data_IF_749848112639
#
_entry.id   IF_749848112639
#
_cell.length_a   1.000
_cell.length_b   1.000
_cell.length_c   1.000
_cell.angle_alpha   90.00
_cell.angle_beta   90.00
_cell.angle_gamma   90.00
#
_symmetry.space_group_name_H-M   'P 1'
#
loop_
_entity.id
_entity.type
_entity.pdbx_description
1 polymer ?
#
# COMPACT_ATOMS: atom_id res chain seq x y z
N UNK A 1 29.00 -2.75 27.61
CA UNK A 1 28.26 -1.86 28.95
C UNK A 1 26.96 -1.39 27.34
N UNK A 2 26.08 -2.78 27.24
CA UNK A 2 24.78 -2.16 26.18
C UNK A 2 23.40 -1.14 27.12
N UNK A 3 23.73 0.52 26.85
CA UNK A 3 22.15 0.85 27.10
C UNK A 3 21.10 -0.25 26.88
N UNK A 4 20.64 -0.99 27.26
CA UNK A 4 19.13 -0.71 26.36
C UNK A 4 18.30 0.34 26.49
N UNK A 5 18.65 0.43 25.22
CA UNK A 5 17.50 2.21 24.94
C UNK A 5 16.18 1.49 25.27
N UNK A 6 15.30 1.83 26.02
CA UNK A 6 13.58 1.69 26.36
C UNK A 6 13.16 1.76 24.68
N UNK A 7 12.38 1.11 24.72
CA UNK A 7 11.97 1.24 22.93
C UNK A 7 10.87 2.39 23.37
N UNK A 8 11.19 3.38 22.56
CA UNK A 8 10.03 4.84 22.73
C UNK A 8 8.86 4.43 22.15
N UNK A 9 7.62 4.53 22.88
CA UNK A 9 6.16 4.88 21.78
C UNK A 9 6.53 5.40 20.87
N UNK A 10 5.76 4.96 19.86
CA UNK A 10 5.74 5.75 18.35
C UNK A 10 5.31 6.81 18.88
N UNK A 11 4.73 7.83 19.23
CA UNK A 11 4.08 9.09 19.58
C UNK A 11 6.01 9.76 19.58
N UNK A 12 6.33 8.96 20.56
CA UNK A 12 8.30 9.47 20.93
C UNK A 12 9.02 9.76 19.69
N UNK A 13 8.75 8.18 19.23
CA UNK A 13 9.88 8.22 18.16
C UNK A 13 9.51 9.27 16.89
N UNK A 14 7.95 9.11 16.39
CA UNK A 14 7.51 10.19 15.75
C UNK A 14 7.72 11.64 15.69
N UNK A 15 7.61 12.27 17.20
CA UNK A 15 8.49 13.26 17.89
C UNK A 15 9.56 13.72 18.03
N UNK A 16 10.72 12.82 17.24
CA UNK A 16 12.02 12.81 17.37
C UNK A 16 12.11 13.24 15.27
N UNK A 17 11.14 13.45 14.52
CA UNK A 17 11.63 14.06 13.27
C UNK A 17 11.42 15.78 12.91
N UNK A 18 11.41 16.16 11.78
CA UNK A 18 10.67 17.27 11.79
C UNK A 18 9.52 17.48 11.64
N UNK A 19 8.41 18.67 12.18
CA UNK A 19 7.65 19.06 11.93
C UNK A 19 6.58 18.65 10.26
N UNK A 20 7.27 18.92 9.61
CA UNK A 20 6.87 18.08 8.42
C UNK A 20 6.74 16.47 8.30
N UNK A 21 7.51 15.70 8.60
CA UNK A 21 7.65 14.19 8.38
C UNK A 21 6.85 14.07 9.55
N UNK A 22 6.61 15.15 10.58
CA UNK A 22 4.94 14.72 11.99
C UNK A 22 4.10 14.82 11.04
N UNK A 23 3.92 15.61 10.64
CA UNK A 23 2.48 16.08 9.95
C UNK A 23 2.38 15.37 8.31
N UNK A 24 3.04 14.71 8.13
CA UNK A 24 2.78 13.70 6.42
C UNK A 24 2.52 12.58 7.41
N UNK A 25 2.93 12.04 8.31
CA UNK A 25 2.75 10.23 9.14
C UNK A 25 1.33 10.79 9.68
N UNK A 26 0.75 12.33 10.31
CA UNK A 26 -0.50 11.98 10.85
C UNK A 26 -1.54 12.21 10.03
N UNK A 27 -1.20 13.09 8.59
CA UNK A 27 -1.91 13.00 7.32
C UNK A 27 -2.20 11.53 6.74
N UNK A 28 -1.26 10.61 6.65
CA UNK A 28 -1.00 9.16 6.59
C UNK A 28 -2.09 8.60 7.31
N UNK A 29 -2.34 8.61 8.45
CA UNK A 29 -3.36 8.04 9.52
C UNK A 29 -4.88 8.49 8.76
N UNK A 30 -4.76 10.01 8.96
CA UNK A 30 -6.13 10.63 8.81
C UNK A 30 -6.64 10.58 7.58
N UNK A 31 -5.67 10.13 6.09
CA UNK A 31 -6.19 9.92 4.80
C UNK A 31 -7.00 8.74 4.80
N UNK A 32 -6.24 7.71 5.52
CA UNK A 32 -6.63 6.19 5.49
C UNK A 32 -7.65 6.07 6.27
N UNK A 33 -8.23 6.97 7.30
CA UNK A 33 -9.04 6.96 8.03
C UNK A 33 -10.32 7.41 7.69
N UNK A 34 -10.09 8.61 6.90
CA UNK A 34 -11.60 8.94 5.75
C UNK A 34 -11.81 8.03 4.60
N UNK A 35 -10.50 7.72 3.70
CA UNK A 35 -10.87 6.69 2.92
C UNK A 35 -11.73 5.56 3.26
N UNK A 36 -10.82 4.62 3.93
CA UNK A 36 -11.76 3.55 4.62
C UNK A 36 -12.51 3.34 5.26
N UNK A 37 -13.40 4.65 6.15
CA UNK A 37 -14.45 4.88 6.60
C UNK A 37 -15.71 5.06 5.55
N UNK A 38 -15.03 5.31 4.30
CA UNK A 38 -16.72 5.29 2.77
C UNK A 38 -16.70 4.21 2.08
N UNK A 39 -14.87 3.73 1.60
CA UNK A 39 -14.73 2.42 0.30
C UNK A 39 -15.40 1.22 0.99
N UNK A 40 -15.49 0.53 2.21
CA UNK A 40 -15.97 -0.64 2.08
C UNK A 40 -17.35 -0.63 1.90
N UNK A 41 -18.33 0.50 2.34
CA UNK A 41 -19.71 0.81 1.99
C UNK A 41 -19.98 0.92 1.13
N UNK A 42 -19.72 2.24 0.34
CA UNK A 42 -20.28 2.28 -1.08
C UNK A 42 -20.56 0.97 -1.88
N UNK A 43 -19.79 -0.33 -2.48
CA UNK A 43 -20.50 -0.84 -2.96
C UNK A 43 -22.25 -1.40 -2.64
N UNK A 44 -22.00 -1.75 -0.61
CA UNK A 44 -23.54 -1.86 -0.33
C UNK A 44 -24.26 -0.73 -0.74
N UNK A 45 -23.90 0.54 -0.58
CA UNK A 45 -24.99 1.78 -0.68
C UNK A 45 -25.60 1.73 -2.57
N UNK A 46 -24.58 1.71 -3.29
CA UNK A 46 -24.69 1.83 -5.08
C UNK A 46 -25.34 0.40 -5.39
N UNK A 47 -25.69 -1.30 -5.29
CA UNK A 47 -26.63 -2.15 -4.96
C UNK A 47 -27.80 -1.91 -4.57
N UNK A 48 -27.46 -1.82 -3.05
CA UNK A 48 -28.41 -1.91 -1.93
C UNK A 48 -29.41 -0.41 -2.16
N UNK A 49 -28.78 0.97 -1.93
CA UNK A 49 -29.69 1.83 -1.63
C UNK A 49 -30.01 2.48 -3.03
N UNK A 50 -28.81 2.19 -3.84
CA UNK A 50 -29.66 3.22 -5.21
C UNK A 50 -30.16 2.04 -6.09
N UNK A 51 -30.13 0.91 -6.11
CA UNK A 51 -30.64 -0.26 -6.71
C UNK A 51 -30.12 -0.75 -7.91
N UNK A 52 -28.50 0.02 -8.40
CA UNK A 52 -27.78 -0.11 -9.49
C UNK A 52 -27.30 -1.40 -9.57
N UNK A 53 -27.07 -1.85 -11.04
CA UNK A 53 -26.89 -3.36 -11.30
C UNK A 53 -25.51 -3.62 -10.65
N UNK A 54 -25.35 -4.43 -10.67
CA UNK A 54 -23.89 -5.51 -10.29
C UNK A 54 -23.06 -4.61 -10.90
N UNK A 55 -22.92 -5.02 -13.01
CA UNK A 55 -21.97 -4.53 -13.51
C UNK A 55 -22.05 -2.79 -13.70
N UNK A 56 -22.58 -2.31 -13.18
CA UNK A 56 -22.56 -0.49 -12.91
C UNK A 56 -21.80 -0.07 -11.46
N UNK A 57 -22.10 -1.01 -10.63
CA UNK A 57 -21.08 -1.21 -9.19
C UNK A 57 -19.75 -1.74 -9.41
N UNK A 58 -19.69 -2.53 -10.41
CA UNK A 58 -18.55 -3.23 -11.01
C UNK A 58 -17.39 -2.08 -11.88
N UNK A 59 -18.54 -1.51 -12.51
CA UNK A 59 -17.72 -0.25 -13.55
C UNK A 59 -17.20 1.04 -12.60
N UNK A 60 -18.08 1.46 -11.34
CA UNK A 60 -17.58 2.43 -10.48
C UNK A 60 -16.41 2.52 -9.99
N UNK A 61 -17.08 1.20 -8.97
CA UNK A 61 -15.18 0.54 -8.20
C UNK A 61 -13.94 0.36 -9.39
N UNK A 62 -13.96 0.25 -10.87
CA UNK A 62 -13.23 -0.17 -11.69
C UNK A 62 -12.13 0.57 -11.79
N UNK A 63 -13.48 2.01 -12.47
CA UNK A 63 -12.46 2.75 -13.38
C UNK A 63 -12.36 4.16 -11.77
N UNK A 64 -12.59 4.00 -10.63
CA UNK A 64 -11.54 4.49 -9.92
C UNK A 64 -9.85 3.73 -9.50
N UNK A 65 -10.36 2.29 -9.48
CA UNK A 65 -9.26 1.70 -9.34
C UNK A 65 -7.72 2.02 -11.05
N UNK A 66 -8.81 2.32 -11.88
CA UNK A 66 -8.04 2.44 -13.13
C UNK A 66 -7.21 3.92 -13.29
N UNK A 67 -7.99 4.25 -12.32
CA UNK A 67 -7.27 6.18 -12.66
C UNK A 67 -6.72 6.08 -11.61
N UNK A 68 -6.46 5.67 -10.45
CA UNK A 68 -5.49 5.48 -9.53
C UNK A 68 -4.14 4.85 -9.63
N UNK A 69 -4.36 3.57 -10.28
CA UNK A 69 -3.13 2.75 -10.64
C UNK A 69 -2.59 3.19 -12.02
N UNK A 70 -3.47 3.35 -12.95
CA UNK A 70 -3.00 4.28 -14.53
C UNK A 70 -2.53 5.44 -14.21
N UNK A 71 -2.55 6.19 -13.44
CA UNK A 71 -2.28 7.49 -13.16
C UNK A 71 -1.12 7.77 -12.17
N UNK A 72 -0.47 6.93 -11.53
CA UNK A 72 0.18 7.31 -10.47
C UNK A 72 1.78 7.36 -11.24
N UNK A 73 2.35 7.00 -12.38
CA UNK A 73 3.15 7.24 -13.33
C UNK A 73 3.36 9.11 -13.51
N UNK A 74 2.12 9.43 -14.00
CA UNK A 74 1.45 11.17 -14.36
C UNK A 74 1.67 11.67 -12.86
N UNK A 75 1.24 11.20 -11.81
CA UNK A 75 1.49 11.88 -10.54
C UNK A 75 2.65 12.18 -10.14
N UNK A 76 3.10 10.88 -10.25
CA UNK A 76 4.63 11.08 -9.67
C UNK A 76 5.51 11.90 -11.06
N UNK A 77 5.83 11.99 -12.08
CA UNK A 77 6.17 13.23 -12.68
C UNK A 77 5.94 14.35 -12.53
N UNK A 78 4.75 14.85 -12.49
CA UNK A 78 4.10 16.43 -11.74
C UNK A 78 4.01 16.44 -10.31
N UNK A 79 4.81 15.65 -9.74
CA UNK A 79 5.27 15.80 -8.50
C UNK A 79 6.68 16.16 -8.27
N UNK A 80 7.26 15.50 -9.01
CA UNK A 80 9.05 15.83 -9.75
C UNK A 80 9.23 17.70 -10.19
N UNK A 81 8.36 17.60 -10.76
CA UNK A 81 8.08 19.01 -11.80
C UNK A 81 7.93 19.91 -11.24
N UNK A 82 6.39 20.07 -10.51
CA UNK A 82 5.75 21.10 -9.68
C UNK A 82 5.81 21.18 -8.27
N UNK A 83 6.43 20.63 -8.24
CA UNK A 83 6.74 19.96 -6.18
C UNK A 83 5.84 19.03 -5.66
N UNK A 84 6.41 18.70 -4.63
CA UNK A 84 5.72 17.55 -3.54
C UNK A 84 4.13 18.51 -3.03
N UNK A 85 4.22 19.30 -2.51
CA UNK A 85 3.23 20.17 -1.38
C UNK A 85 2.12 20.12 -2.36
N UNK A 86 2.43 21.16 -3.83
CA UNK A 86 1.16 21.23 -4.61
C UNK A 86 0.20 19.69 -5.04
N UNK A 87 0.95 18.75 -5.17
CA UNK A 87 0.27 17.60 -5.62
C UNK A 87 -0.57 16.92 -4.47
N UNK A 88 0.33 16.74 -3.40
CA UNK A 88 -0.60 16.54 -2.02
C UNK A 88 -1.92 17.43 -1.77
N UNK A 89 -1.79 19.12 -1.38
CA UNK A 89 -2.84 19.48 -1.66
C UNK A 89 -4.07 19.38 -1.96
N UNK A 90 -3.81 19.36 -3.89
CA UNK A 90 -4.64 18.83 -5.41
C UNK A 90 -4.89 17.61 -4.74
N UNK A 91 -4.18 16.31 -4.25
CA UNK A 91 -5.19 15.04 -4.44
C UNK A 91 -6.12 15.38 -3.39
N UNK A 92 -5.66 16.05 -2.21
CA UNK A 92 -6.86 15.89 -0.81
C UNK A 92 -7.79 16.79 -1.55
N UNK A 93 -7.58 17.87 -1.87
CA UNK A 93 -8.81 18.69 -2.74
C UNK A 93 -9.43 18.30 -4.04
N UNK A 94 -8.96 17.17 -4.39
CA UNK A 94 -9.81 16.49 -5.79
C UNK A 94 -10.60 15.09 -4.90
N UNK A 95 -9.97 14.83 -3.71
CA UNK A 95 -10.74 13.56 -2.81
C UNK A 95 -11.89 14.68 -2.83
N UNK A 96 -11.89 15.60 -1.60
CA UNK A 96 -12.90 16.16 -0.95
C UNK A 96 -14.06 16.36 -2.06
N UNK A 97 -13.81 17.06 -3.94
CA UNK A 97 -14.76 16.85 -4.12
C UNK A 97 -15.23 15.39 -5.21
N UNK A 98 -14.42 14.37 -5.15
CA UNK A 98 -15.13 13.24 -5.24
C UNK A 98 -15.97 12.50 -4.19
N UNK A 99 -15.53 12.68 -2.58
CA UNK A 99 -16.30 12.29 -1.50
C UNK A 99 -17.88 13.19 -1.56
N UNK A 100 -17.90 14.33 -1.24
CA UNK A 100 -19.18 15.26 -1.46
C UNK A 100 -19.65 14.84 -2.46
N UNK A 101 -19.03 14.78 -3.90
CA UNK A 101 -20.24 14.16 -5.39
C UNK A 101 -20.87 12.47 -5.14
N UNK A 102 -19.91 11.45 -4.52
CA UNK A 102 -20.51 10.12 -3.64
C UNK A 102 -21.54 10.25 -2.90
N UNK A 103 -21.26 11.56 -2.28
CA UNK A 103 -21.90 11.38 -1.04
C UNK A 103 -23.97 12.18 -1.29
N UNK A 104 -23.92 13.25 -2.06
CA UNK A 104 -24.58 14.37 -3.40
C UNK A 104 -25.41 13.71 -4.35
N UNK A 105 -25.11 12.71 -5.01
CA UNK A 105 -25.28 12.61 -6.48
C UNK A 105 -25.79 11.44 -6.27
N UNK A 106 -26.39 10.95 -7.01
CA UNK A 106 -26.97 9.43 -7.40
C UNK A 106 -27.34 9.40 -8.76
N UNK A 107 -26.72 10.42 -9.79
CA UNK A 107 -26.89 10.31 -10.98
C UNK A 107 -25.38 9.07 -11.35
N UNK A 108 -25.62 7.55 -12.32
CA UNK A 108 -24.85 7.11 -12.91
C UNK A 108 -23.35 7.86 -13.55
N UNK A 109 -23.52 8.69 -14.15
CA UNK A 109 -21.96 9.60 -14.63
C UNK A 109 -21.74 10.64 -13.92
N UNK A 110 -22.50 11.24 -12.75
CA UNK A 110 -21.66 11.74 -11.93
C UNK A 110 -21.10 10.86 -10.92
N UNK A 111 -21.29 9.56 -10.21
CA UNK A 111 -20.87 8.62 -10.05
C UNK A 111 -19.45 8.21 -10.28
N UNK A 112 -19.71 8.10 -11.69
CA UNK A 112 -18.48 7.84 -12.40
C UNK A 112 -17.28 8.65 -12.39
N UNK A 113 -17.31 10.17 -12.45
CA UNK A 113 -16.49 11.38 -12.66
C UNK A 113 -15.94 11.23 -11.06
N UNK A 114 -17.14 10.97 -10.21
CA UNK A 114 -16.51 10.92 -8.53
C UNK A 114 -15.36 10.12 -8.45
N UNK A 115 -16.02 8.74 -9.02
CA UNK A 115 -15.08 7.67 -9.02
C UNK A 115 -13.39 7.78 -9.47
N UNK A 116 -13.26 8.06 -10.59
CA UNK A 116 -12.37 8.86 -11.21
C UNK A 116 -11.52 9.74 -10.60
N UNK A 117 -12.22 10.54 -10.14
CA UNK A 117 -11.66 11.81 -8.83
C UNK A 117 -11.23 11.25 -8.35
N UNK A 118 -11.57 10.39 -7.08
CA UNK A 118 -11.48 9.97 -6.01
C UNK A 118 -9.95 8.86 -6.56
N UNK A 119 -9.74 8.40 -7.77
CA UNK A 119 -8.96 7.57 -7.57
C UNK A 119 -7.66 7.91 -8.42
N UNK A 120 -7.74 9.45 -8.81
CA UNK A 120 -6.58 10.36 -9.50
C UNK A 120 -6.21 10.76 -8.41
N UNK A 121 -7.12 11.32 -7.48
CA UNK A 121 -6.23 11.74 -6.18
C UNK A 121 -5.57 11.14 -5.59
N UNK A 122 -5.74 10.10 -5.44
CA UNK A 122 -4.49 8.93 -4.92
C UNK A 122 -3.35 8.85 -5.64
N UNK A 123 -3.37 8.84 -6.90
CA UNK A 123 -2.74 8.72 -7.92
C UNK A 123 -1.57 9.98 -7.81
N UNK A 124 -2.35 11.15 -7.38
CA UNK A 124 -1.31 12.78 -7.17
C UNK A 124 -0.94 12.54 -6.08
N UNK A 125 -1.72 12.23 -4.64
CA UNK A 125 -1.58 12.02 -3.16
C UNK A 125 -0.42 11.03 -3.24
N UNK A 126 -0.08 9.82 -3.19
CA UNK A 126 1.04 8.74 -2.63
C UNK A 126 2.27 8.80 -3.39
N UNK A 127 2.79 9.35 -4.41
CA UNK A 127 4.26 9.30 -4.77
C UNK A 127 4.45 10.48 -4.16
N UNK A 128 3.67 11.39 -4.53
CA UNK A 128 4.44 12.94 -3.65
C UNK A 128 4.61 12.78 -2.07
N UNK A 129 3.72 12.07 -1.88
CA UNK A 129 4.18 11.57 -0.19
C UNK A 129 5.15 11.07 0.18
N UNK A 130 5.54 10.15 -0.44
CA UNK A 130 6.70 9.08 -0.10
C UNK A 130 7.93 9.61 -0.21
N UNK A 131 7.58 10.31 -1.70
CA UNK A 131 8.61 11.22 -2.34
C UNK A 131 9.37 12.42 -1.16
N UNK A 132 8.44 12.57 -0.38
CA UNK A 132 8.54 13.69 0.46
C UNK A 132 8.91 13.56 1.77
N UNK A 133 8.77 12.27 1.84
CA UNK A 133 9.04 11.57 3.61
C UNK A 133 10.11 11.07 3.23
N UNK A 134 10.79 10.85 2.08
CA UNK A 134 12.42 10.48 1.64
C UNK A 134 13.30 11.23 1.46
N UNK A 135 13.03 12.46 1.30
CA UNK A 135 13.71 13.64 0.96
C UNK A 135 13.95 14.20 2.72
N UNK A 136 13.01 14.39 3.11
CA UNK A 136 12.47 14.89 4.73
C UNK A 136 13.62 13.86 5.50
N UNK A 137 13.44 12.62 5.67
CA UNK A 137 13.99 11.59 6.44
C UNK A 137 15.37 11.20 5.81
N UNK A 138 16.22 11.23 5.36
CA UNK A 138 17.16 11.57 4.67
C UNK A 138 17.84 10.22 5.49
N UNK A 139 19.25 9.87 6.08
CA UNK A 139 19.65 8.56 6.16
C UNK A 139 18.54 7.37 7.09
N UNK A 140 17.59 8.46 7.76
CA UNK A 140 16.62 7.98 8.04
C UNK A 140 15.53 7.33 8.36
N UNK A 141 15.64 7.03 6.28
CA UNK A 141 14.26 6.63 5.75
C UNK A 141 13.49 5.68 6.09
N UNK A 142 14.46 4.38 6.68
CA UNK A 142 13.89 3.14 6.49
C UNK A 142 12.80 3.45 8.25
N UNK A 143 13.22 4.24 8.82
CA UNK A 143 12.55 4.44 10.47
C UNK A 143 11.43 5.11 9.86
N UNK A 144 11.47 6.20 8.79
CA UNK A 144 10.33 6.91 9.03
C UNK A 144 9.97 6.05 8.00
N UNK A 145 9.68 5.45 7.21
CA UNK A 145 8.85 4.39 6.14
C UNK A 145 7.93 3.32 7.51
N UNK A 146 9.00 2.77 8.56
CA UNK A 146 8.12 1.80 8.93
C UNK A 146 7.22 2.46 10.33
N UNK A 147 7.19 3.83 10.72
CA UNK A 147 6.48 4.75 11.02
C UNK A 147 5.13 5.04 10.68
N UNK A 148 5.65 5.52 9.45
CA UNK A 148 4.66 5.49 8.51
C UNK A 148 3.52 4.85 7.66
N UNK A 149 4.14 3.59 7.74
CA UNK A 149 3.32 2.39 7.79
C UNK A 149 2.82 2.16 9.20
N UNK A 150 3.04 2.21 10.07
CA UNK A 150 2.26 2.34 11.87
C UNK A 150 0.83 3.11 11.25
N UNK A 151 0.91 4.44 10.75
CA UNK A 151 0.32 5.65 11.05
C UNK A 151 -0.72 4.71 9.64
N UNK A 152 -0.40 4.22 8.71
CA UNK A 152 -0.40 3.73 7.30
C UNK A 152 -2.05 2.74 8.14
N UNK A 153 -1.46 1.81 8.40
CA UNK A 153 -1.90 0.69 9.15
C UNK A 153 -3.33 1.16 9.86
N UNK A 154 -3.22 1.99 10.89
CA UNK A 154 -3.80 2.65 12.46
C UNK A 154 -5.29 2.77 11.61
N UNK A 155 -5.01 3.80 10.52
CA UNK A 155 -6.15 4.02 9.49
C UNK A 155 -7.27 3.78 8.91
N UNK A 156 -6.19 2.24 7.98
CA UNK A 156 -7.08 0.83 7.88
C UNK A 156 -7.59 0.38 8.73
N UNK A 157 -7.29 0.12 9.97
CA UNK A 157 -7.97 -0.87 10.59
C UNK A 157 -9.35 -0.09 11.40
N UNK A 158 -8.67 1.38 11.78
CA UNK A 158 -9.60 2.09 12.21
C UNK A 158 -11.13 3.06 11.46
N UNK A 159 -10.44 2.99 9.86
CA UNK A 159 -11.62 3.56 8.83
C UNK A 159 -12.92 2.92 9.04
N UNK A 160 -13.24 1.87 8.71
CA UNK A 160 -13.97 0.59 8.34
C UNK A 160 -15.12 0.32 9.77
N UNK A 161 -14.52 0.18 11.06
CA UNK A 161 -15.35 0.79 12.50
C UNK A 161 -15.76 1.97 13.05
N UNK A 162 -15.11 3.31 11.93
CA UNK A 162 -16.32 4.62 12.36
C UNK A 162 -16.86 4.52 10.99
N UNK A 163 -16.28 4.19 9.50
CA UNK A 163 -17.38 3.76 8.36
C UNK A 163 -18.37 3.14 8.85
N UNK A 164 -18.43 2.33 9.69
CA UNK A 164 -20.05 1.46 9.92
C UNK A 164 -20.67 2.23 10.87
N UNK A 165 -19.82 2.90 11.91
CA UNK A 165 -20.82 3.96 12.83
C UNK A 165 -21.77 5.12 11.91
N UNK A 166 -21.25 5.37 11.26
CA UNK A 166 -21.74 6.43 10.70
C UNK A 166 -22.77 6.11 9.31
N UNK A 167 -22.07 5.43 8.56
CA UNK A 167 -22.68 4.63 7.67
C UNK A 167 -24.49 3.69 8.02
N UNK A 168 -24.52 3.48 9.54
CA UNK A 168 -25.34 2.82 10.29
C UNK A 168 -26.72 4.30 10.17
N UNK A 169 -26.20 5.41 10.18
CA UNK A 169 -27.46 6.63 10.55
C UNK A 169 -27.63 6.50 9.03
N UNK A 170 -26.79 6.93 7.84
CA UNK A 170 -26.73 7.53 6.52
C UNK A 170 -25.31 7.77 5.75
N UNK A 171 -25.32 6.90 4.77
CA UNK A 171 -24.23 6.66 3.95
C UNK A 171 -23.43 8.20 3.53
N UNK A 172 -24.67 8.97 3.14
CA UNK A 172 -24.27 10.84 2.96
C UNK A 172 -23.20 11.40 3.75
N UNK A 173 -23.91 11.06 5.54
CA UNK A 173 -23.41 11.64 6.60
C UNK A 173 -21.46 10.73 6.60
N UNK A 174 -21.60 9.59 6.02
CA UNK A 174 -19.90 9.10 5.57
C UNK A 174 -19.19 9.90 4.77
N UNK A 175 -20.05 10.64 3.56
CA UNK A 175 -19.23 10.91 2.72
C UNK A 175 -18.86 12.44 3.13
N UNK A 176 -19.46 13.20 3.70
CA UNK A 176 -19.63 14.65 4.45
C UNK A 176 -18.64 14.40 4.96
N UNK A 177 -18.60 13.80 6.40
CA UNK A 177 -17.41 13.78 7.46
C UNK A 177 -16.18 13.29 6.64
N UNK A 178 -16.32 12.17 5.53
CA UNK A 178 -15.13 11.71 4.83
C UNK A 178 -14.59 13.49 3.96
N UNK A 179 -15.13 14.00 3.49
CA UNK A 179 -14.69 15.21 2.73
C UNK A 179 -14.41 16.57 3.30
N UNK A 180 -14.97 16.44 4.84
CA UNK A 180 -14.77 17.59 5.76
C UNK A 180 -13.27 16.98 6.20
N UNK A 181 -13.09 15.88 6.87
CA UNK A 181 -11.78 15.33 7.26
C UNK A 181 -10.68 15.77 5.95
N UNK A 182 -10.78 15.64 4.43
CA UNK A 182 -10.42 15.88 3.45
C UNK A 182 -9.56 17.39 3.44
N UNK A 183 -10.71 17.88 3.47
CA UNK A 183 -11.25 19.51 3.59
C UNK A 183 -10.07 20.33 4.57
N UNK A 184 -10.36 19.38 5.58
CA UNK A 184 -9.49 19.91 7.03
C UNK A 184 -7.93 19.77 6.68
N UNK A 185 -7.63 18.50 6.11
CA UNK A 185 -6.28 18.26 5.59
C UNK A 185 -5.55 19.17 4.79
N UNK A 186 -6.39 19.68 3.82
CA UNK A 186 -6.05 20.50 2.62
C UNK A 186 -5.50 21.96 3.26
N UNK A 187 -6.30 22.44 4.44
CA UNK A 187 -6.12 23.62 4.83
C UNK A 187 -5.18 23.50 5.87
N UNK A 188 -4.60 22.57 6.52
CA UNK A 188 -3.44 22.59 7.89
C UNK A 188 -1.72 21.74 6.29
N UNK A 189 -2.55 21.63 5.22
CA UNK A 189 -1.27 21.22 4.59
C UNK A 189 -0.77 22.53 3.85
N UNK A 190 -1.99 23.33 3.44
CA UNK A 190 -1.40 24.85 2.48
C UNK A 190 -0.73 25.94 3.62
N UNK A 191 -0.92 25.21 5.03
CA UNK A 191 -0.58 26.42 6.09
C UNK A 191 0.41 25.94 6.67
N UNK A 192 0.99 24.53 7.00
CA UNK A 192 1.98 24.20 8.00
C UNK A 192 3.09 23.00 6.88
N UNK A 193 2.55 22.66 5.60
CA UNK A 193 3.27 21.76 5.22
C UNK A 193 4.47 22.89 4.29
N UNK A 194 6.37 23.00 4.21
CA UNK A 194 6.72 23.26 3.84
C UNK A 194 6.58 23.26 2.09
N UNK A 195 6.83 23.79 1.19
CA UNK A 195 7.04 23.77 0.03
C UNK A 195 8.58 23.42 0.08
N UNK A 196 8.31 21.97 -0.87
CA UNK A 196 9.84 21.36 -1.40
C UNK A 196 9.84 20.79 -2.87
N UNK A 197 10.95 20.62 -3.38
CA UNK A 197 10.36 20.62 -4.81
C UNK A 197 11.94 19.19 -4.97
N UNK A 198 12.01 18.52 -5.81
CA UNK A 198 12.97 17.47 -6.21
C UNK A 198 14.17 17.86 -6.53
N UNK A 199 15.05 17.52 -6.12
CA UNK A 199 16.63 17.99 -6.21
C UNK A 199 16.71 18.59 -8.24
N UNK A 200 16.21 17.79 -9.07
CA UNK A 200 16.50 18.23 -9.79
C UNK A 200 15.46 19.81 -10.40
N UNK A 201 15.21 20.43 -9.68
CA UNK A 201 14.33 21.49 -10.29
C UNK A 201 15.56 22.58 -9.38
N UNK A 202 16.75 22.24 -8.71
CA UNK A 202 17.50 22.57 -8.42
C UNK A 202 19.24 23.03 -9.92
N UNK A 203 18.97 21.91 -10.58
CA UNK A 203 19.69 21.79 -11.57
C UNK A 203 19.86 22.43 -13.00
N UNK A 204 18.43 22.61 -12.92
CA UNK A 204 18.17 23.84 -13.79
C UNK A 204 18.57 24.85 -14.05
N UNK A 205 19.88 25.08 -13.87
CA UNK A 205 20.60 26.66 -13.63
C UNK A 205 20.51 26.88 -15.19
N UNK A 206 20.36 25.84 -16.23
CA UNK A 206 20.13 26.54 -17.97
C UNK A 206 18.83 26.36 -18.12
N UNK A 207 17.59 26.59 -17.81
CA UNK A 207 16.67 26.60 -18.16
C UNK A 207 15.82 25.50 -19.22
N UNK A 208 16.26 24.58 -19.53
CA UNK A 208 16.01 23.91 -19.70
C UNK A 208 15.62 22.30 -18.75
N UNK A 209 14.17 22.41 -18.81
CA UNK A 209 13.21 21.16 -17.95
C UNK A 209 13.43 19.92 -18.94
N UNK A 210 13.99 18.75 -18.81
CA UNK A 210 13.61 18.13 -19.78
C UNK A 210 12.49 17.23 -20.00
N UNK A 211 12.28 16.69 -21.37
CA UNK A 211 10.73 16.64 -21.74
C UNK A 211 10.86 15.17 -20.53
N UNK A 212 9.16 15.35 -20.41
CA UNK A 212 8.31 14.07 -19.69
C UNK A 212 8.83 12.60 -20.25
N UNK A 213 8.63 12.47 -21.91
CA UNK A 213 9.14 11.35 -22.27
C UNK A 213 11.07 11.13 -22.18
N UNK A 214 11.76 11.84 -22.20
CA UNK A 214 13.09 11.72 -21.62
C UNK A 214 13.14 11.12 -20.48
N UNK A 215 12.50 11.62 -19.18
CA UNK A 215 12.38 11.14 -17.98
C UNK A 215 12.20 9.94 -17.93
N UNK A 216 10.63 9.11 -18.56
CA UNK A 216 10.22 7.92 -18.70
C UNK A 216 11.40 7.20 -19.33
N UNK A 217 11.93 7.67 -20.25
CA UNK A 217 13.09 7.16 -20.91
C UNK A 217 13.89 6.61 -19.81
N UNK A 218 14.35 7.39 -18.96
CA UNK A 218 15.88 7.24 -18.44
C UNK A 218 15.38 6.31 -17.42
N UNK A 219 14.27 6.35 -16.46
CA UNK A 219 13.35 5.16 -15.61
C UNK A 219 12.85 4.27 -16.02
N UNK A 220 12.69 3.71 -17.50
CA UNK A 220 12.65 2.28 -18.20
C UNK A 220 14.27 1.84 -18.57
N UNK A 221 14.88 2.75 -18.29
CA UNK A 221 16.60 1.93 -19.02
C UNK A 221 17.52 1.87 -17.75
N UNK A 222 16.40 1.84 -16.44
CA UNK A 222 17.69 1.34 -15.64
C UNK A 222 16.91 0.03 -15.29
N UNK A 223 17.73 -1.43 -15.75
CA UNK A 223 17.66 -2.43 -15.44
C UNK A 223 17.50 -2.92 -14.07
N UNK A 224 18.15 -2.08 -13.15
CA UNK A 224 17.90 -2.68 -11.76
C UNK A 224 16.63 -2.54 -11.10
N UNK A 225 16.32 -1.56 -11.56
CA UNK A 225 15.08 -0.66 -10.83
C UNK A 225 13.94 -1.39 -11.82
N UNK A 226 13.83 -1.76 -12.84
CA UNK A 226 12.78 -2.77 -13.37
C UNK A 226 12.66 -3.97 -12.68
N UNK A 227 14.44 -4.63 -12.49
CA UNK A 227 14.15 -5.88 -12.18
C UNK A 227 13.24 -6.06 -10.92
N UNK A 228 14.14 -5.32 -9.73
CA UNK A 228 13.31 -4.94 -8.68
C UNK A 228 12.20 -4.43 -8.64
N UNK A 229 11.25 -3.86 -9.30
CA UNK A 229 9.89 -3.56 -9.50
C UNK A 229 9.14 -4.88 -9.72
N UNK A 230 9.64 -5.33 -10.97
CA UNK A 230 9.16 -6.60 -11.57
C UNK A 230 9.06 -7.62 -10.61
N UNK A 231 10.13 -8.17 -9.64
CA UNK A 231 10.07 -8.99 -7.85
C UNK A 231 9.65 -8.67 -7.14
N UNK A 232 8.71 -7.38 -7.07
CA UNK A 232 8.44 -6.82 -5.85
C UNK A 232 6.56 -6.77 -6.10
N UNK A 233 6.02 -7.42 -7.70
CA UNK A 233 4.94 -7.60 -8.08
C UNK A 233 4.13 -8.84 -6.59
N UNK A 234 4.92 -9.80 -6.55
CA UNK A 234 4.54 -10.56 -5.96
C UNK A 234 4.54 -10.40 -4.44
N UNK A 235 5.07 -9.82 -3.95
CA UNK A 235 4.64 -8.53 -2.71
C UNK A 235 3.27 -8.07 -2.28
N UNK A 236 3.03 -7.25 -3.50
CA UNK A 236 1.34 -6.94 -3.44
C UNK A 236 0.68 -7.85 -4.00
N UNK A 237 0.73 -8.80 -4.72
CA UNK A 237 -0.13 -9.89 -5.18
C UNK A 237 -0.57 -10.71 -3.68
N UNK A 238 0.46 -10.83 -2.95
CA UNK A 238 0.64 -11.47 -1.84
C UNK A 238 -0.58 -10.98 -0.64
N UNK A 239 -0.22 -9.80 -0.69
CA UNK A 239 -0.53 -8.45 0.66
C UNK A 239 -2.00 -8.48 0.14
N UNK A 240 -2.51 -8.26 -1.04
CA UNK A 240 -3.72 -8.11 -1.36
C UNK A 240 -4.99 -9.24 -1.34
N UNK A 241 -4.14 -10.63 -1.04
CA UNK A 241 -4.94 -11.90 -0.29
C UNK A 241 -5.59 -11.88 0.59
N UNK A 242 -5.27 -11.13 2.01
CA UNK A 242 -6.10 -10.44 2.91
C UNK A 242 -7.22 -9.66 2.73
N UNK A 243 -7.37 -9.04 1.50
CA UNK A 243 -8.48 -8.73 1.02
C UNK A 243 -9.36 -9.65 0.00
N UNK A 244 -8.91 -10.71 -0.65
CA UNK A 244 -9.78 -11.37 -1.54
C UNK A 244 -9.86 -12.83 -0.89
N UNK A 245 -8.82 -13.52 -0.79
CA UNK A 245 -8.47 -15.15 -0.97
C UNK A 245 -9.07 -15.66 1.07
N UNK A 246 -8.35 -14.99 1.55
CA UNK A 246 -8.88 -14.99 3.07
C UNK A 246 -9.79 -14.72 3.37
N UNK A 247 -10.49 -14.09 3.29
CA UNK A 247 -11.79 -13.63 3.68
C UNK A 247 -12.87 -14.61 2.78
N UNK A 248 -12.54 -15.02 1.69
CA UNK A 248 -13.65 -16.13 0.60
C UNK A 248 -13.48 -17.39 1.32
N UNK A 249 -12.09 -17.98 2.02
CA UNK A 249 -11.67 -19.00 2.39
C UNK A 249 -12.76 -18.91 3.72
N UNK A 250 -12.22 -17.80 4.64
CA UNK A 250 -13.05 -17.56 5.90
C UNK A 250 -14.95 -18.23 5.86
N UNK A 251 -15.03 -17.28 4.79
CA UNK A 251 -16.57 -17.43 4.76
C UNK A 251 -17.00 -18.63 3.80
N UNK A 252 -16.07 -19.53 3.45
CA UNK A 252 -16.21 -20.89 2.67
C UNK A 252 -16.62 -21.81 3.74
N UNK A 253 -16.14 -21.52 4.63
CA UNK A 253 -16.04 -22.49 6.16
C UNK A 253 -16.97 -22.18 7.30
N UNK A 254 -17.18 -20.78 7.27
CA UNK A 254 -17.55 -20.01 8.67
C UNK A 254 -18.95 -19.21 7.80
N UNK A 255 -19.81 -19.56 6.69
CA UNK A 255 -20.75 -19.04 6.14
C UNK A 255 -20.76 -17.66 6.17
N UNK A 256 -21.52 -16.49 5.50
CA UNK A 256 -22.42 -15.55 6.03
C UNK A 256 -22.80 -15.02 7.27
N UNK A 257 -23.26 -15.60 7.84
CA UNK A 257 -23.33 -15.02 9.52
C UNK A 257 -22.60 -14.69 10.38
N UNK A 258 -22.43 -14.54 11.81
CA UNK A 258 -22.05 -13.78 12.84
C UNK A 258 -20.97 -14.54 13.20
N UNK A 259 -20.97 -15.63 12.51
CA UNK A 259 -19.26 -16.55 12.98
C UNK A 259 -18.26 -16.07 11.72
N UNK A 260 -18.93 -16.23 10.80
CA UNK A 260 -17.72 -15.99 9.62
C UNK A 260 -17.34 -14.27 8.97
N UNK A 261 -18.29 -13.53 9.86
CA UNK A 261 -18.31 -12.03 10.23
C UNK A 261 -17.07 -11.62 11.34
N UNK A 262 -17.24 -12.38 12.40
CA UNK A 262 -16.00 -12.23 13.33
C UNK A 262 -14.61 -12.98 13.13
N UNK A 263 -14.83 -14.35 12.50
CA UNK A 263 -13.49 -14.48 12.29
C UNK A 263 -12.58 -13.78 10.69
N UNK A 264 -13.34 -13.20 9.97
CA UNK A 264 -13.13 -11.81 9.27
C UNK A 264 -12.61 -10.80 10.11
N UNK A 265 -13.39 -10.34 10.82
CA UNK A 265 -12.69 -9.29 11.75
C UNK A 265 -11.58 -9.53 13.00
N UNK A 266 -11.24 -10.93 13.27
CA UNK A 266 -10.09 -11.19 13.97
C UNK A 266 -9.15 -11.29 12.97
N UNK A 267 -8.81 -11.30 11.59
CA UNK A 267 -7.83 -11.87 10.82
C UNK A 267 -7.27 -10.87 10.51
N UNK A 268 -8.33 -9.33 9.95
CA UNK A 268 -8.09 -7.74 9.90
C UNK A 268 -7.21 -7.34 11.30
N UNK A 269 -7.74 -7.61 12.48
CA UNK A 269 -7.76 -6.99 14.08
C UNK A 269 -6.06 -7.74 14.10
N UNK A 270 -5.90 -9.13 14.06
CA UNK A 270 -4.73 -9.77 14.10
C UNK A 270 -3.69 -9.06 13.28
N UNK A 271 -3.96 -8.76 12.06
CA UNK A 271 -3.09 -8.16 10.83
C UNK A 271 -2.60 -7.10 11.40
N UNK A 272 -3.84 -5.84 11.76
CA UNK A 272 -3.69 -4.95 11.86
C UNK A 272 -2.29 -4.65 13.18
N UNK A 273 -3.22 -5.10 14.40
CA UNK A 273 -2.89 -4.63 15.51
C UNK A 273 -1.07 -5.22 16.09
N UNK A 274 -0.90 -6.23 15.10
CA UNK A 274 0.41 -6.85 15.13
C UNK A 274 1.80 -5.93 14.48
N UNK A 275 1.16 -5.00 13.45
CA UNK A 275 2.11 -3.99 12.75
C UNK A 275 1.88 -3.15 13.27
N UNK A 276 1.01 -2.13 14.54
CA UNK A 276 0.73 -1.48 14.79
C UNK A 276 1.54 -1.72 16.44
N UNK A 277 2.18 -2.91 17.00
CA UNK A 277 2.28 -3.22 18.02
C UNK A 277 4.11 -3.61 17.81
N UNK A 278 4.28 -4.57 16.56
CA UNK A 278 5.69 -5.14 16.52
C UNK A 278 6.65 -4.14 15.63
N UNK A 279 6.22 -3.15 14.37
CA UNK A 279 7.12 -2.86 13.45
C UNK A 279 7.89 -1.91 13.74
N UNK A 280 7.98 -1.12 14.41
CA UNK A 280 9.60 -0.44 15.11
C UNK A 280 10.69 -1.60 15.80
N UNK A 281 9.83 -2.21 16.05
CA UNK A 281 11.19 -3.28 16.48
C UNK A 281 11.32 -4.50 15.79
N UNK A 282 10.70 -4.83 14.91
CA UNK A 282 11.04 -5.28 14.23
C UNK A 282 11.99 -4.65 12.86
N UNK A 283 11.61 -3.37 12.35
CA UNK A 283 12.45 -3.41 11.40
C UNK A 283 14.02 -2.77 12.26
N UNK A 284 14.29 -2.20 13.83
CA UNK A 284 14.97 -1.95 14.21
C UNK A 284 16.39 -2.98 14.63
N UNK A 285 15.37 -4.41 14.60
CA UNK A 285 16.23 -5.97 14.39
C UNK A 285 16.34 -5.88 13.09
N UNK A 286 15.88 -5.81 12.24
CA UNK A 286 17.02 -6.02 11.05
C UNK A 286 17.57 -5.09 10.93
N UNK A 287 17.03 -4.38 10.69
CA UNK A 287 18.45 -2.68 10.56
C UNK A 287 19.94 -2.99 11.24
N UNK A 288 19.75 -3.55 12.53
CA UNK A 288 20.70 -4.04 13.16
C UNK A 288 21.27 -5.54 12.76
N UNK A 289 20.76 -6.51 11.61
CA UNK A 289 21.43 -8.01 11.47
C UNK A 289 21.10 -8.09 9.87
N UNK A 290 20.33 -8.01 9.01
CA UNK A 290 20.27 -8.02 7.54
C UNK A 290 20.48 -6.55 7.13
N UNK A 291 21.16 -6.81 5.85
CA UNK A 291 21.38 -6.15 4.45
C UNK A 291 19.86 -5.53 4.28
N UNK A 292 19.66 -4.68 3.30
CA UNK A 292 18.48 -3.98 3.07
C UNK A 292 17.71 -5.20 1.88
N UNK A 293 18.65 -6.00 0.88
CA UNK A 293 18.19 -6.78 -0.06
C UNK A 293 17.92 -8.30 0.98
N UNK A 294 18.64 -8.39 2.01
CA UNK A 294 18.45 -9.51 2.36
C UNK A 294 16.89 -9.24 3.35
N UNK A 295 16.54 -8.26 3.99
CA UNK A 295 15.51 -7.69 4.29
C UNK A 295 14.26 -8.09 3.75
N UNK A 296 14.13 -7.41 2.44
CA UNK A 296 13.46 -7.67 1.47
C UNK A 296 12.95 -9.23 1.08
N UNK A 297 14.56 -10.13 1.05
CA UNK A 297 14.18 -11.54 0.66
C UNK A 297 13.45 -12.41 1.63
N UNK A 298 14.07 -11.81 2.69
CA UNK A 298 13.16 -12.31 4.00
C UNK A 298 11.92 -12.65 4.16
N UNK A 299 11.17 -11.16 4.00
CA UNK A 299 9.97 -10.79 4.17
C UNK A 299 8.91 -11.33 3.62
N UNK A 300 9.64 -11.24 1.94
CA UNK A 300 8.66 -12.22 1.06
C UNK A 300 8.93 -13.62 1.13
N UNK A 301 10.01 -14.15 1.63
CA UNK A 301 10.04 -15.58 2.03
C UNK A 301 8.48 -15.75 3.24
N UNK A 302 8.79 -14.86 4.03
CA UNK A 302 7.50 -15.07 4.79
C UNK A 302 6.21 -15.26 4.75
N UNK A 303 5.82 -14.29 3.83
CA UNK A 303 4.73 -13.65 2.98
C UNK A 303 4.34 -15.12 2.14
N UNK A 304 5.38 -15.74 1.67
CA UNK A 304 5.02 -17.18 0.82
C UNK A 304 4.52 -18.03 1.91
N UNK A 305 5.66 -18.38 2.90
CA UNK A 305 5.13 -19.19 3.86
C UNK A 305 4.01 -18.85 4.89
N UNK A 306 3.04 -17.77 4.12
CA UNK A 306 2.05 -17.74 5.16
C UNK A 306 0.74 -17.98 4.70
N UNK A 307 0.92 -19.13 3.31
CA UNK A 307 0.38 -19.81 3.00
C UNK A 307 0.07 -21.18 3.50
N UNK A 308 1.21 -21.50 4.43
CA UNK A 308 1.29 -22.95 4.72
C UNK A 308 0.44 -23.59 5.48
N UNK A 309 -0.10 -22.49 6.61
CA UNK A 309 -1.53 -23.16 7.25
C UNK A 309 -2.69 -23.25 6.73
N UNK A 310 -2.87 -22.40 5.76
CA UNK A 310 -3.97 -22.72 4.60
C UNK A 310 -3.94 -23.87 3.92
N UNK A 311 -2.93 -24.08 3.26
CA UNK A 311 -2.12 -25.35 2.70
C UNK A 311 -2.68 -26.75 3.91
N UNK A 312 -1.89 -26.98 4.93
CA UNK A 312 -2.15 -27.96 5.84
C UNK A 312 -3.72 -28.01 6.47
N UNK A 313 -4.29 -26.95 6.59
CA UNK A 313 -6.00 -27.21 6.81
C UNK A 313 -6.63 -27.55 5.58
N UNK A 314 -6.33 -28.04 4.34
CA UNK A 314 -7.04 -28.57 2.98
C UNK A 314 -6.91 -30.11 3.77
N UNK A 315 -5.31 -30.63 4.18
CA UNK A 315 -5.36 -32.04 4.67
C UNK A 315 -6.45 -32.50 6.04
N UNK A 316 -7.18 -31.69 6.83
CA UNK A 316 -7.53 -31.95 8.05
C UNK A 316 -9.06 -31.85 7.18
N UNK A 317 -9.91 -33.36 7.63
CA UNK A 317 -11.67 -33.11 7.42
C UNK A 317 -12.45 -31.96 8.08
N UNK A 318 -13.00 -31.31 7.50
CA UNK A 318 -14.27 -30.60 7.66
C UNK A 318 -14.83 -30.79 8.67
N UNK A 319 -14.84 -30.39 9.96
CA UNK A 319 -16.09 -30.77 10.81
C UNK A 319 -16.90 -29.91 10.34
N UNK A 320 -18.10 -30.89 10.78
CA UNK A 320 -19.63 -30.82 10.81
C UNK A 320 -20.20 -29.77 11.50
N UNK A 321 -20.10 -28.74 12.03
CA UNK A 321 -20.30 -27.81 12.88
C UNK A 321 -19.82 -27.62 14.03
N UNK A 322 -19.88 -26.13 15.09
CA UNK A 322 -19.43 -26.00 16.27
C UNK A 322 -18.13 -25.62 16.44
N UNK A 323 -17.53 -25.62 17.28
CA UNK A 323 -16.54 -24.92 17.74
C UNK A 323 -15.45 -25.48 16.70
N UNK A 324 -15.33 -26.89 16.56
CA UNK A 324 -14.37 -27.51 15.48
C UNK A 324 -14.15 -26.44 14.02
N UNK A 325 -15.43 -26.49 13.71
CA UNK A 325 -15.96 -25.82 12.08
C UNK A 325 -15.27 -24.19 12.45
N UNK A 326 -15.56 -23.19 13.85
CA UNK A 326 -15.11 -22.00 13.64
C UNK A 326 -13.43 -21.79 13.68
N UNK A 327 -13.12 -22.87 14.72
CA UNK A 327 -11.71 -22.85 14.67
C UNK A 327 -10.97 -22.82 13.38
N UNK A 328 -11.54 -24.29 12.12
CA UNK A 328 -11.38 -24.64 10.98
C UNK A 328 -10.68 -22.76 10.30
N UNK A 329 -11.97 -22.29 10.35
CA UNK A 329 -12.55 -21.14 9.56
C UNK A 329 -11.81 -20.14 10.42
N UNK A 330 -11.53 -19.74 11.55
CA UNK A 330 -10.63 -19.16 11.89
C UNK A 330 -9.16 -18.74 12.43
N UNK A 331 -8.61 -19.87 12.53
CA UNK A 331 -7.00 -19.72 13.07
C UNK A 331 -5.96 -20.09 11.91
N UNK A 332 -6.65 -20.91 10.63
CA UNK A 332 -5.62 -20.96 9.60
C UNK A 332 -5.40 -19.57 8.69
N UNK A 333 -6.75 -18.65 8.27
CA UNK A 333 -6.59 -17.40 8.09
C UNK A 333 -6.23 -16.30 9.04
N UNK A 334 -6.21 -16.59 9.90
CA UNK A 334 -5.72 -15.35 10.88
C UNK A 334 -4.11 -15.65 11.45
N UNK A 335 -3.79 -16.56 11.50
CA UNK A 335 -2.18 -17.10 11.05
C UNK A 335 -1.61 -16.86 9.52
N UNK A 336 -2.58 -16.78 8.32
CA UNK A 336 -1.82 -16.48 7.29
C UNK A 336 -1.87 -15.23 7.28
N UNK A 337 -2.69 -14.10 7.74
CA UNK A 337 -2.91 -12.35 8.02
C UNK A 337 -1.51 -12.05 8.74
N UNK A 338 -1.58 -13.17 9.85
CA UNK A 338 -0.07 -12.54 10.96
C UNK A 338 1.30 -12.42 9.97
N UNK A 339 1.23 -13.54 9.61
CA UNK A 339 2.85 -14.35 8.86
C UNK A 339 2.64 -12.90 7.27
N UNK A 340 1.58 -12.57 7.05
CA UNK A 340 1.58 -11.41 5.41
C UNK A 340 1.84 -10.57 6.42
N UNK A 341 1.23 -10.06 7.58
CA UNK A 341 1.88 -8.65 8.48
C UNK A 341 2.96 -8.56 8.83
N UNK A 342 3.30 -9.84 9.48
CA UNK A 342 4.88 -9.94 9.53
C UNK A 342 6.12 -9.71 8.32
N UNK A 343 5.59 -10.54 7.28
CA UNK A 343 6.77 -10.55 6.30
C UNK A 343 6.24 -8.66 5.92
N UNK A 344 5.05 -7.99 6.06
CA UNK A 344 5.22 -6.97 5.19
C UNK A 344 6.02 -5.64 6.08
N UNK A 345 5.87 -6.11 7.42
CA UNK A 345 7.02 -5.37 8.34
C UNK A 345 8.16 -5.05 8.42
N UNK A 346 8.75 -6.50 7.88
CA UNK A 346 10.37 -6.59 7.10
C UNK A 346 10.44 -5.89 5.79
N UNK A 347 9.52 -6.08 5.06
CA UNK A 347 9.80 -5.87 3.44
C UNK A 347 9.68 -4.55 3.48
N UNK A 348 8.34 -3.53 3.70
CA UNK A 348 8.04 -2.38 3.15
C UNK A 348 8.74 -1.13 3.59
N UNK A 349 9.51 -1.02 4.52
CA UNK A 349 10.70 0.10 5.42
C UNK A 349 11.46 0.11 4.14
N UNK A 350 12.24 -0.99 3.70
CA UNK A 350 13.39 -1.65 2.98
C UNK A 350 13.29 -1.13 1.54
N UNK A 351 12.09 -2.01 1.22
CA UNK A 351 11.51 -1.66 -0.42
C UNK A 351 10.88 0.05 -0.63
N UNK A 352 10.53 0.82 0.66
CA UNK A 352 10.45 2.42 0.24
C UNK A 352 11.84 2.83 0.29
N UNK A 353 12.95 2.59 1.18
CA UNK A 353 14.38 3.12 0.92
C UNK A 353 15.27 2.47 -0.57
N UNK A 354 14.56 1.03 -0.55
CA UNK A 354 15.79 1.08 -2.17
C UNK A 354 15.15 1.51 -3.51
N UNK A 355 14.00 1.91 -3.54
CA UNK A 355 13.07 2.71 -4.70
C UNK A 355 14.17 4.41 -4.73
N UNK A 356 14.19 4.58 -3.79
CA UNK A 356 14.66 5.91 -3.70
C UNK A 356 16.64 5.98 -3.90
N UNK A 357 17.11 4.56 -3.37
CA UNK A 357 18.46 4.49 -3.66
C UNK A 357 18.78 3.77 -5.42
N UNK A 358 17.61 3.01 -5.81
CA UNK A 358 18.24 2.91 -7.35
C UNK A 358 17.70 3.95 -8.20
N UNK A 359 17.14 5.18 -7.37
CA UNK A 359 16.36 6.37 -8.00
C UNK A 359 17.77 7.25 -8.25
N UNK A 360 18.75 6.54 -7.79
CA UNK A 360 20.10 8.06 -7.02
C UNK A 360 19.40 8.87 -6.98
N UNK A 361 18.38 9.25 -5.75
CA UNK A 361 17.85 10.60 -5.16
C UNK A 361 17.45 10.97 -6.62
N UNK A 362 17.11 11.05 -7.57
CA UNK A 362 16.70 11.42 -8.77
C UNK A 362 15.32 11.21 -8.87
N UNK A 363 14.24 12.12 -9.58
CA UNK A 363 13.11 12.04 -10.05
C UNK A 363 12.13 10.60 -9.20
N UNK A 364 12.51 10.85 -8.00
CA UNK A 364 12.16 10.07 -6.90
C UNK A 364 11.05 9.80 -6.69
N UNK A 365 9.72 10.79 -6.69
CA UNK A 365 8.08 10.59 -7.14
C UNK A 365 8.22 10.21 -8.45
N UNK A 366 8.16 10.22 -9.70
CA UNK A 366 8.21 9.78 -10.89
C UNK A 366 9.34 8.10 -10.67
N UNK A 367 10.04 7.58 -10.24
CA UNK A 367 10.13 5.98 -9.70
C UNK A 367 8.90 5.89 -8.84
N UNK A 368 8.65 6.26 -7.65
CA UNK A 368 7.52 5.88 -6.87
C UNK A 368 6.37 5.79 -8.06
N UNK A 369 5.84 6.91 -8.96
CA UNK A 369 4.88 6.41 -9.71
C UNK A 369 4.91 5.16 -10.46
N UNK A 370 6.01 4.97 -11.31
CA UNK A 370 6.29 3.29 -12.47
C UNK A 370 6.04 2.54 -11.37
N UNK A 371 6.92 2.64 -10.35
CA UNK A 371 6.92 1.38 -9.52
C UNK A 371 5.68 0.93 -8.81
N UNK A 372 4.66 1.95 -8.44
CA UNK A 372 2.97 1.43 -8.43
C UNK A 372 2.42 1.22 -9.31
N UNK A 373 2.55 2.10 -10.29
CA UNK A 373 1.72 1.57 -11.93
C UNK A 373 2.26 0.08 -11.97
N UNK A 374 3.57 -0.73 -11.79
CA UNK A 374 3.89 -1.90 -11.88
C UNK A 374 2.95 -2.66 -11.28
N UNK A 375 3.19 -2.36 -9.85
CA UNK A 375 2.57 -2.68 -8.66
C UNK A 375 0.92 -2.99 -8.71
N UNK A 376 0.20 -2.21 -9.64
CA UNK A 376 -1.16 -2.12 -9.54
C UNK A 376 -1.51 -2.70 -11.05
N UNK A 377 -0.68 -3.50 -11.43
CA UNK A 377 -0.84 -3.98 -13.33
C UNK A 377 -0.77 -5.58 -12.39
N UNK A 378 0.44 -5.95 -11.59
CA UNK A 378 0.63 -7.18 -10.96
C UNK A 378 -0.63 -7.50 -10.11
N UNK A 379 -0.70 -6.74 -9.22
CA UNK A 379 -2.63 -6.83 -8.15
C UNK A 379 -3.56 -7.29 -8.69
N UNK A 380 -3.23 -6.76 -10.09
CA UNK A 380 -4.58 -6.74 -10.77
C UNK A 380 -4.87 -8.24 -11.61
N UNK A 381 -3.90 -8.40 -12.09
CA UNK A 381 -3.49 -9.81 -12.57
C UNK A 381 -3.19 -10.41 -11.44
N UNK A 382 -2.63 -10.65 -10.48
CA UNK A 382 -2.64 -11.56 -9.55
C UNK A 382 -3.80 -11.76 -8.80
N UNK A 383 -4.66 -10.95 -8.66
CA UNK A 383 -6.15 -10.92 -8.26
C UNK A 383 -7.54 -12.24 -8.88
N UNK A 384 -6.83 -11.63 -9.98
CA UNK A 384 -7.63 -12.37 -11.11
C UNK A 384 -7.04 -13.91 -11.30
N UNK A 385 -5.97 -14.09 -11.56
CA UNK A 385 -6.01 -15.03 -11.17
C UNK A 385 -5.36 -15.98 -10.08
N UNK A 386 -5.23 -15.59 -9.24
CA UNK A 386 -6.03 -15.98 -7.42
C UNK A 386 -7.62 -16.48 -8.03
N UNK A 387 -8.64 -15.99 -8.06
CA UNK A 387 -9.80 -16.03 -8.25
C UNK A 387 -10.05 -17.54 -9.12
N UNK A 388 -9.00 -17.27 -10.61
CA UNK A 388 -9.06 -18.52 -10.83
C UNK A 388 -8.85 -19.89 -10.79
N UNK A 389 -7.58 -19.44 -9.91
CA UNK A 389 -7.15 -20.59 -8.95
C UNK A 389 -8.16 -21.15 -8.27
N UNK A 390 -9.08 -20.54 -7.51
CA UNK A 390 -10.42 -20.77 -6.49
C UNK A 390 -11.06 -21.56 -7.04
N UNK A 391 -11.62 -20.57 -8.12
CA UNK A 391 -12.40 -21.65 -8.81
C UNK A 391 -12.27 -23.10 -9.55
N UNK A 392 -10.79 -22.65 -10.25
CA UNK A 392 -10.35 -24.51 -10.86
C UNK A 392 -10.35 -25.64 -9.63
N UNK A 393 -9.92 -25.07 -8.21
CA UNK A 393 -9.86 -25.37 -7.26
C UNK A 393 -10.98 -26.53 -6.56
N UNK A 394 -12.05 -25.22 -6.79
CA UNK A 394 -13.56 -26.22 -6.80
C UNK A 394 -14.18 -27.56 -7.38
N UNK A 395 -13.80 -26.61 -8.69
CA UNK A 395 -14.41 -27.40 -10.11
C UNK A 395 -13.32 -28.77 -10.14
N UNK A 396 -12.30 -28.80 -9.68
CA UNK A 396 -11.09 -29.85 -9.66
C UNK A 396 -11.70 -30.91 -7.73
N UNK A 397 -12.14 -30.29 -7.12
CA UNK A 397 -12.08 -30.77 -5.42
C UNK A 397 -10.88 -30.63 -4.86
N UNK A 398 -9.76 -30.01 -5.69
CA UNK A 398 -8.55 -29.86 -4.81
C UNK A 398 -8.55 -28.89 -4.69
N UNK A 399 -8.67 -28.18 -2.70
CA UNK A 399 -8.69 -26.88 -2.32
C UNK A 399 -7.17 -26.54 -2.11
N UNK A 400 -6.24 -27.16 -2.26
CA UNK A 400 -4.85 -26.95 -2.21
C UNK A 400 -3.97 -26.30 -3.19
N UNK A 401 -5.10 -25.97 -4.51
CA UNK A 401 -4.31 -25.15 -5.99
C UNK A 401 -3.95 -23.73 -6.02
N UNK A 402 -4.62 -22.99 -5.34
CA UNK A 402 -4.56 -21.83 -4.89
C UNK A 402 -3.28 -21.32 -3.96
N UNK A 403 -3.41 -22.26 -2.57
CA UNK A 403 -2.47 -21.63 -1.63
C UNK A 403 -1.09 -21.83 -1.84
N UNK A 404 -0.67 -23.22 -2.60
CA UNK A 404 0.24 -23.89 -3.36
C UNK A 404 1.02 -22.62 -4.54
N UNK A 405 0.10 -22.32 -5.60
CA UNK A 405 0.55 -21.22 -6.36
C UNK A 405 0.58 -20.07 -5.69
N UNK A 406 0.28 -19.60 -4.74
CA UNK A 406 0.85 -18.57 -3.63
C UNK A 406 1.74 -18.10 -2.99
N UNK A 407 2.07 -19.57 -2.71
CA UNK A 407 3.32 -20.32 -1.87
C UNK A 407 4.30 -20.34 -2.81
N UNK A 408 4.86 -20.62 -4.36
CA UNK A 408 5.90 -20.91 -4.90
C UNK A 408 5.96 -19.21 -5.76
N UNK A 409 5.07 -18.70 -6.00
CA UNK A 409 4.86 -17.07 -6.24
C UNK A 409 5.90 -16.20 -5.06
N UNK A 410 5.82 -16.22 -3.88
CA UNK A 410 6.76 -16.02 -2.37
C UNK A 410 7.52 -16.23 -2.93
N UNK A 411 7.79 -17.62 -2.96
CA UNK A 411 9.25 -18.26 -2.86
C UNK A 411 10.03 -17.93 -4.24
N UNK A 412 9.50 -17.75 -5.43
CA UNK A 412 10.00 -17.25 -6.56
C UNK A 412 10.35 -15.94 -6.34
N UNK A 413 9.91 -14.90 -5.57
CA UNK A 413 10.14 -13.88 -5.55
C UNK A 413 10.86 -13.48 -4.44
N UNK A 414 10.95 -14.26 -3.71
CA UNK A 414 12.06 -14.05 -2.53
C UNK A 414 13.57 -14.57 -2.94
N UNK A 415 13.15 -15.44 -3.50
CA UNK A 415 14.86 -16.03 -4.66
C UNK A 415 15.14 -15.28 -5.46
N UNK A 416 14.03 -14.07 -6.26
CA UNK A 416 14.66 -13.70 -7.10
C UNK A 416 15.76 -12.02 -6.49
N UNK A 417 14.85 -11.43 -5.27
CA UNK A 417 15.43 -10.25 -4.45
C UNK A 417 16.56 -10.96 -4.38
N UNK A 418 16.58 -12.19 -3.59
CA UNK A 418 18.11 -12.90 -2.55
C UNK A 418 19.12 -12.56 -3.78
N UNK A 419 18.80 -13.14 -5.67
CA UNK A 419 19.82 -13.11 -6.69
C UNK A 419 20.03 -11.79 -6.56
N UNK A 420 18.57 -10.67 -6.96
CA UNK A 420 19.25 -9.75 -6.91
C UNK A 420 20.49 -8.53 -6.27
N UNK A 421 20.50 -9.19 -4.41
CA UNK A 421 21.06 -8.70 -3.59
C UNK A 421 22.36 -9.32 -3.87
N UNK A 422 22.60 -10.87 -3.99
CA UNK A 422 24.17 -11.32 -4.06
C UNK A 422 24.96 -11.01 -5.47
N UNK A 423 23.88 -10.27 -6.61
CA UNK A 423 24.32 -9.63 -8.07
C UNK A 423 24.75 -8.33 -7.63
N UNK A 424 24.80 -7.93 -6.46
CA UNK A 424 24.97 -6.68 -6.35
C UNK A 424 23.77 -5.67 -6.88
N UNK A 425 22.93 -5.83 -7.54
CA UNK A 425 22.01 -4.84 -8.73
C UNK A 425 20.81 -3.89 -7.42
N UNK A 426 21.02 -4.59 -5.98
CA UNK A 426 20.10 -3.26 -5.43
C UNK A 426 20.96 -2.27 -4.91
N UNK A 427 22.27 -2.09 -5.10
CA UNK A 427 23.43 -0.83 -4.96
C UNK A 427 23.38 0.48 -5.58
N UNK A 428 23.18 1.34 -4.94
CA UNK A 428 22.81 2.24 -5.62
C UNK A 428 23.94 2.47 -7.03
N UNK A 429 23.50 3.45 -8.05
CA UNK A 429 24.11 3.40 -9.20
C UNK A 429 25.45 3.91 -9.23
N UNK A 430 27.09 4.07 -9.54
CA UNK A 430 27.68 4.68 -8.96
C UNK A 430 27.81 6.24 -9.27
N UNK A 431 28.35 6.88 -8.76
CA UNK A 431 28.38 8.39 -8.54
C UNK A 431 28.72 8.50 -10.10
N UNK A 432 28.25 9.44 -10.74
CA UNK A 432 29.12 9.84 -11.98
C UNK A 432 30.50 10.25 -11.96
N UNK A 433 31.49 9.88 -12.45
CA UNK A 433 32.81 10.05 -12.56
C UNK A 433 32.74 11.63 -12.42
N UNK A 434 33.10 12.32 -11.58
CA UNK A 434 33.28 14.00 -11.61
C UNK A 434 34.05 13.81 -12.51
N UNK A 435 34.23 14.99 -13.91
CA UNK A 435 35.22 15.45 -14.54
C UNK A 435 36.73 15.60 -14.18
N UNK A 436 37.14 15.05 -14.16
CA UNK A 436 38.35 16.05 -13.62
C UNK A 436 38.55 17.30 -13.89
N UNK A 437 38.90 17.60 -13.10
CA UNK A 437 38.87 19.15 -13.22
C UNK A 437 40.79 18.97 -13.83
N UNK A 438 40.86 19.76 -14.97
CA UNK A 438 42.03 19.59 -15.29
C UNK A 438 43.11 20.69 -14.76
N UNK A 439 43.89 20.70 -14.04
CA UNK A 439 44.82 21.98 -13.27
C UNK A 439 45.56 22.12 -14.37
N UNK A 440 44.90 23.27 -14.51
CA UNK A 440 45.92 24.69 -15.33
C UNK A 440 46.60 25.07 -14.06
#
# INVERSE_FOLDING_TARGET
MGRHARAKGVIAQTRTYERSTQLLMVNQFTINLGFYMLMPYLASHLSGTLGLAGWIVGLVLGVRNFSQQGMFLVGGTLADRLGYKPLIVAGCVLRTLGFVTLGLVDSVPALLAASAATGLAGALFNPAVRAYLAADAGERRVDAFALFNIYYQAGILLGPLVGMLLTGIDFRITCLVSAAIFTLLSIVQIRALPARRGDNAKDSKDGKQESVLSQWRSIVRNPSFLLFSTAMIGFYVMQFQVYLALPLEVRRLGGQGTFGTAAVALMFAVSGLSTILGQTKLTAWCKARMAPGQALGCGLLIMGVAFVPLLAATAIPVPDGGMGLWLMAAIPPSLAALLLALGTMIAFPFEMDTIVRLSGDRLVATHYGLYNTICGIGITLGNLLTGVALDAARAAGVSAIPWIALLTLGLGCSAALYGLHRTGRLRPPAPAAQPATASV
#
